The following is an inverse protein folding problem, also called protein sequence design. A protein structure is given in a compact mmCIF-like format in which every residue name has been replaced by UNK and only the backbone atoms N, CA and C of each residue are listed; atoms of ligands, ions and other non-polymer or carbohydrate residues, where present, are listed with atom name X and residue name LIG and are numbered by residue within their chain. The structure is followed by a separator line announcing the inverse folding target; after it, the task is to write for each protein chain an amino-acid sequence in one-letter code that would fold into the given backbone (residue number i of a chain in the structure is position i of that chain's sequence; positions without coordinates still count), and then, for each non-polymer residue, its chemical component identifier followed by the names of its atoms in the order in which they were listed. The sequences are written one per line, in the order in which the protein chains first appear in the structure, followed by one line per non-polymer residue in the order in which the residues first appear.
data_IF_877404767850
#
_entry.id   IF_877404767850
#
_cell.length_a   1.000
_cell.length_b   1.000
_cell.length_c   1.000
_cell.angle_alpha   90.00
_cell.angle_beta   90.00
_cell.angle_gamma   90.00
#
_symmetry.space_group_name_H-M   'P 1'
#
loop_
_entity.id
_entity.type
_entity.pdbx_description
1 polymer ?
#
# COMPACT_ATOMS: atom_id res chain seq x y z
N UNK A 1 20.38 21.87 -4.45
CA UNK A 1 19.98 20.82 -5.69
C UNK A 1 19.17 21.06 -6.73
N UNK A 2 19.33 20.87 -8.06
CA UNK A 2 18.19 21.16 -8.78
C UNK A 2 17.62 19.65 -9.41
N UNK A 3 16.51 19.89 -9.35
CA UNK A 3 15.45 18.80 -10.22
C UNK A 3 15.95 18.27 -11.49
N UNK A 4 16.58 19.43 -12.13
CA UNK A 4 17.21 18.88 -13.58
C UNK A 4 18.35 17.17 -13.61
N UNK A 5 19.02 17.81 -12.10
CA UNK A 5 20.45 16.79 -11.99
C UNK A 5 19.31 15.05 -11.80
N UNK A 6 18.33 15.37 -10.94
CA UNK A 6 17.74 14.20 -10.94
C UNK A 6 17.14 13.38 -11.90
N UNK A 7 16.21 14.12 -12.86
CA UNK A 7 16.05 14.05 -14.31
C UNK A 7 17.33 13.05 -15.09
N UNK A 8 17.99 13.92 -14.87
CA UNK A 8 19.50 13.69 -15.82
C UNK A 8 20.52 12.07 -15.05
N UNK A 9 19.55 12.26 -14.45
CA UNK A 9 20.51 11.06 -13.23
C UNK A 9 19.66 9.83 -13.46
N UNK A 10 18.39 9.78 -13.46
CA UNK A 10 17.14 9.20 -13.74
C UNK A 10 17.44 8.61 -15.38
N UNK A 11 17.48 9.90 -16.15
CA UNK A 11 17.37 9.23 -17.37
C UNK A 11 19.36 8.29 -17.83
N UNK A 12 19.82 8.97 -17.46
CA UNK A 12 21.71 8.00 -17.88
C UNK A 12 21.50 6.46 -17.35
N UNK A 13 20.57 6.45 -15.85
CA UNK A 13 20.60 5.72 -15.25
C UNK A 13 19.94 3.96 -16.30
N UNK A 14 18.99 4.61 -16.98
CA UNK A 14 18.15 3.92 -17.78
C UNK A 14 19.19 3.87 -19.49
N UNK A 15 19.62 4.82 -19.93
CA UNK A 15 20.25 5.06 -21.27
C UNK A 15 21.76 4.57 -20.87
N UNK A 16 22.28 3.84 -19.89
CA UNK A 16 23.69 3.98 -19.83
C UNK A 16 24.60 4.45 -20.38
N UNK A 17 24.28 5.43 -21.55
CA UNK A 17 25.45 6.27 -21.92
C UNK A 17 24.99 7.50 -21.98
N UNK A 18 25.94 8.46 -21.34
CA UNK A 18 26.59 9.99 -21.30
C UNK A 18 26.03 10.54 -22.74
N UNK A 19 26.12 10.17 -23.98
CA UNK A 19 25.50 11.09 -25.06
C UNK A 19 23.94 11.20 -25.48
N UNK A 20 23.98 9.72 -25.54
CA UNK A 20 22.29 9.04 -25.26
C UNK A 20 21.15 10.15 -24.75
N UNK A 21 21.70 9.88 -23.15
CA UNK A 21 21.15 10.41 -22.39
C UNK A 21 21.17 12.34 -22.71
N UNK A 22 22.00 12.86 -23.29
CA UNK A 22 22.52 14.34 -23.20
C UNK A 22 21.58 14.64 -24.66
N UNK A 23 21.24 14.00 -25.22
CA UNK A 23 20.64 13.86 -26.52
C UNK A 23 18.83 13.87 -25.87
N UNK A 24 18.45 13.14 -25.08
CA UNK A 24 17.25 12.95 -24.69
C UNK A 24 16.54 14.05 -23.85
N UNK A 25 17.55 14.49 -23.11
CA UNK A 25 17.34 15.63 -22.10
C UNK A 25 17.82 16.93 -22.77
N UNK A 26 18.26 17.23 -24.23
CA UNK A 26 17.91 18.09 -25.09
C UNK A 26 19.39 19.09 -24.38
N UNK A 27 20.24 18.42 -24.33
CA UNK A 27 21.60 19.39 -23.79
C UNK A 27 23.15 18.76 -24.43
N UNK A 28 23.61 19.43 -23.80
CA UNK A 28 25.18 19.17 -24.75
C UNK A 28 25.60 18.24 -23.81
N UNK A 29 26.40 17.28 -24.27
CA UNK A 29 27.30 15.87 -23.40
C UNK A 29 28.31 16.94 -21.78
N UNK A 30 28.62 17.43 -22.02
CA UNK A 30 29.52 18.55 -21.17
C UNK A 30 28.87 19.19 -20.33
N UNK A 31 27.66 19.85 -20.45
CA UNK A 31 26.54 20.30 -19.71
C UNK A 31 26.22 19.24 -19.10
N UNK A 32 25.80 18.00 -19.20
CA UNK A 32 25.16 16.63 -18.91
C UNK A 32 25.91 16.03 -18.04
N UNK A 33 27.54 16.04 -18.65
CA UNK A 33 28.41 15.56 -17.39
C UNK A 33 28.73 16.49 -16.19
N UNK A 34 28.33 17.95 -15.86
CA UNK A 34 28.65 19.06 -15.05
C UNK A 34 27.68 18.63 -14.37
N UNK A 35 26.30 18.46 -14.93
CA UNK A 35 24.79 18.28 -13.27
C UNK A 35 25.26 16.84 -13.46
N UNK A 36 25.67 15.78 -13.52
CA UNK A 36 25.78 14.51 -13.13
C UNK A 36 27.07 14.86 -12.31
N UNK A 37 28.06 15.25 -12.30
CA UNK A 37 29.03 15.11 -11.73
C UNK A 37 28.47 16.52 -9.81
N UNK A 38 27.87 17.33 -10.49
CA UNK A 38 27.57 18.16 -9.10
C UNK A 38 26.22 17.63 -8.13
N UNK A 39 25.55 16.68 -9.43
CA UNK A 39 24.73 15.63 -8.60
C UNK A 39 25.65 14.85 -6.83
N UNK A 40 26.71 13.89 -7.82
CA UNK A 40 27.24 13.44 -6.95
C UNK A 40 28.04 13.77 -6.27
N UNK A 41 28.62 15.25 -6.45
CA UNK A 41 29.32 16.39 -5.41
C UNK A 41 28.19 16.72 -4.00
N UNK A 42 27.10 16.74 -4.30
CA UNK A 42 25.95 17.05 -3.72
C UNK A 42 25.83 15.74 -2.86
N UNK A 43 25.73 14.83 -3.22
CA UNK A 43 25.21 13.27 -2.25
C UNK A 43 26.20 12.97 -1.75
N UNK A 44 27.89 13.30 -2.01
CA UNK A 44 29.55 13.12 -0.85
C UNK A 44 29.44 11.40 -1.55
N UNK A 45 28.87 11.31 -2.55
CA UNK A 45 29.45 9.76 -2.90
C UNK A 45 29.26 9.61 -4.57
N UNK A 46 30.52 8.82 -5.31
CA UNK A 46 29.77 8.14 -6.51
C UNK A 46 28.61 7.23 -6.93
N UNK A 47 28.33 8.18 -8.26
CA UNK A 47 26.85 6.65 -8.04
C UNK A 47 26.57 6.45 -9.45
N UNK A 48 28.04 6.45 -10.08
CA UNK A 48 27.97 5.74 -11.24
C UNK A 48 29.51 4.74 -11.38
N UNK A 49 29.76 3.94 -11.73
CA UNK A 49 30.78 3.09 -11.99
C UNK A 49 31.44 3.45 -13.53
N UNK A 50 32.11 4.79 -13.69
CA UNK A 50 32.95 5.13 -15.27
C UNK A 50 34.00 4.18 -15.17
N UNK A 51 34.57 3.26 -14.85
CA UNK A 51 35.31 2.31 -15.36
C UNK A 51 35.08 0.95 -16.17
N UNK A 52 33.78 1.06 -16.63
CA UNK A 52 33.25 -0.09 -17.42
C UNK A 52 32.59 0.87 -18.41
N UNK A 53 32.48 -0.17 -19.49
CA UNK A 53 31.47 0.49 -20.72
C UNK A 53 30.43 -0.84 -20.99
N UNK A 54 29.29 -0.18 -21.18
CA UNK A 54 28.55 0.58 -20.69
C UNK A 54 28.60 1.22 -19.30
N UNK A 55 28.72 2.65 -18.99
CA UNK A 55 28.59 3.29 -17.95
C UNK A 55 27.66 2.65 -16.99
N UNK A 56 27.44 2.04 -15.74
CA UNK A 56 26.60 1.10 -14.64
C UNK A 56 26.74 1.89 -13.49
N UNK A 57 25.37 1.69 -12.75
CA UNK A 57 25.74 2.07 -11.12
C UNK A 57 26.29 1.94 -10.23
N UNK A 58 26.86 2.19 -8.86
CA UNK A 58 27.41 1.92 -7.94
C UNK A 58 26.26 1.52 -7.39
N UNK A 59 26.15 0.56 -6.49
CA UNK A 59 25.87 0.24 -5.11
C UNK A 59 24.90 1.21 -4.84
N UNK A 60 25.69 2.67 -3.98
CA UNK A 60 24.94 3.49 -3.87
C UNK A 60 24.10 4.35 -5.03
N UNK A 61 24.25 4.41 -5.83
CA UNK A 61 23.33 4.62 -7.04
C UNK A 61 22.33 4.03 -7.35
N UNK A 62 22.04 2.70 -7.06
CA UNK A 62 21.05 1.82 -7.59
C UNK A 62 20.39 2.36 -6.26
N UNK A 63 20.64 2.48 -4.88
CA UNK A 63 19.44 2.74 -3.74
C UNK A 63 19.43 4.42 -4.26
N UNK A 64 20.17 5.05 -4.83
CA UNK A 64 19.53 6.78 -4.92
C UNK A 64 19.03 6.95 -6.29
N UNK A 65 19.33 6.09 -7.28
CA UNK A 65 17.96 6.10 -8.26
C UNK A 65 16.80 5.54 -7.64
N UNK A 66 16.05 4.84 -6.73
CA UNK A 66 14.85 4.69 -6.15
C UNK A 66 14.68 5.76 -5.51
N UNK A 67 15.49 6.33 -4.60
CA UNK A 67 14.51 7.78 -4.26
C UNK A 67 14.46 8.78 -5.06
N UNK A 68 15.50 9.06 -5.94
CA UNK A 68 15.21 9.65 -6.93
C UNK A 68 14.20 10.18 -8.03
N UNK A 69 13.66 8.98 -8.92
CA UNK A 69 12.75 8.17 -9.01
C UNK A 69 11.06 8.37 -8.32
N UNK A 70 11.02 7.91 -7.07
CA UNK A 70 9.91 8.25 -5.81
C UNK A 70 9.82 9.75 -6.30
N UNK A 71 10.86 11.50 -5.56
CA UNK A 71 11.06 12.63 -5.67
C UNK A 71 10.34 12.68 -6.50
N UNK A 72 11.06 12.35 -8.05
CA UNK A 72 10.38 13.13 -9.37
C UNK A 72 8.53 12.80 -9.57
N UNK A 73 8.10 11.46 -9.61
CA UNK A 73 6.96 10.99 -9.46
C UNK A 73 6.16 11.95 -8.46
N UNK A 74 6.36 12.22 -6.99
CA UNK A 74 5.81 12.85 -6.12
C UNK A 74 5.66 14.54 -6.67
N UNK A 75 6.77 15.08 -7.00
CA UNK A 75 7.06 16.28 -7.86
C UNK A 75 5.86 16.40 -9.10
N UNK A 76 5.85 15.23 -9.82
CA UNK A 76 4.88 15.62 -11.10
C UNK A 76 3.55 14.98 -10.52
N UNK A 77 3.66 14.63 -9.52
CA UNK A 77 2.13 14.23 -8.58
C UNK A 77 1.21 15.49 -8.40
N UNK A 78 2.26 16.07 -8.03
CA UNK A 78 1.88 17.50 -7.06
C UNK A 78 1.81 18.56 -8.26
N UNK A 79 2.03 18.34 -9.10
CA UNK A 79 1.66 19.49 -10.22
C UNK A 79 0.68 19.09 -10.85
N UNK A 80 0.24 17.88 -11.30
CA UNK A 80 -0.55 17.65 -12.07
C UNK A 80 -1.88 17.75 -10.67
N UNK A 81 -2.36 17.75 -9.77
CA UNK A 81 -3.05 17.92 -8.82
C UNK A 81 -3.11 19.53 -8.73
N UNK A 82 -1.96 20.23 -8.57
CA UNK A 82 -2.41 21.80 -8.90
C UNK A 82 -2.96 22.15 -10.40
N UNK A 83 -2.80 21.73 -11.25
CA UNK A 83 -3.08 22.19 -13.01
C UNK A 83 -4.27 21.73 -13.34
N UNK A 84 -4.93 20.62 -12.35
CA UNK A 84 -6.18 19.76 -13.20
C UNK A 84 -7.19 20.84 -11.66
N UNK A 85 -7.14 22.40 -12.63
CA UNK A 85 -8.01 22.69 -11.91
C UNK A 85 -9.05 23.67 -13.16
N UNK A 86 -9.82 22.58 -13.84
CA UNK A 86 -9.95 23.08 -15.30
C UNK A 86 -11.67 23.14 -14.70
N UNK A 87 -12.13 24.29 -15.32
CA UNK A 87 -13.53 24.55 -14.80
C UNK A 87 -14.59 23.42 -15.46
N UNK A 88 -15.09 22.81 -15.11
CA UNK A 88 -15.40 20.97 -15.68
C UNK A 88 -15.19 19.79 -14.83
N UNK A 89 -13.92 19.81 -14.47
CA UNK A 89 -13.67 18.53 -13.89
C UNK A 89 -14.36 18.64 -12.53
N UNK A 90 -14.68 17.33 -12.67
CA UNK A 90 -15.54 16.83 -11.37
C UNK A 90 -14.13 16.83 -9.65
N UNK A 91 -14.74 17.21 -8.65
CA UNK A 91 -14.07 17.49 -7.38
C UNK A 91 -13.45 15.69 -7.14
N UNK A 92 -12.30 15.81 -7.11
CA UNK A 92 -11.34 14.66 -6.70
C UNK A 92 -11.17 14.82 -5.40
N UNK A 93 -11.10 13.30 -4.62
CA UNK A 93 -10.81 12.64 -3.24
C UNK A 93 -9.87 11.88 -3.79
N UNK A 94 -8.46 11.90 -2.82
CA UNK A 94 -7.42 10.90 -2.87
C UNK A 94 -7.55 10.16 -1.99
N UNK A 95 -7.54 8.69 -1.55
CA UNK A 95 -7.79 7.92 -0.91
C UNK A 95 -6.03 6.96 -0.65
N UNK A 96 -5.76 6.76 0.11
CA UNK A 96 -4.77 5.73 0.58
C UNK A 96 -5.68 4.57 1.26
N UNK A 97 -5.56 3.35 0.53
CA UNK A 97 -6.10 2.07 1.09
C UNK A 97 -5.04 0.81 0.96
N UNK A 98 -5.53 0.06 2.65
CA UNK A 98 -4.99 -1.12 1.98
C UNK A 98 -5.03 -2.05 1.59
N UNK A 99 -4.34 -2.76 0.32
CA UNK A 99 -4.33 -3.45 -0.79
C UNK A 99 -5.68 -4.16 -0.57
N UNK A 100 -6.00 -5.15 0.88
CA UNK A 100 -6.97 -5.91 0.74
C UNK A 100 -8.48 -5.35 0.49
N UNK A 101 -8.05 -4.11 1.22
CA UNK A 101 -9.76 -2.59 1.29
C UNK A 101 -9.79 -2.03 -0.03
N UNK A 102 -8.78 -2.07 -0.59
CA UNK A 102 -9.00 -1.09 -2.29
C UNK A 102 -9.57 -1.71 -3.06
N UNK A 103 -9.68 -3.91 -2.75
CA UNK A 103 -10.24 -4.27 -4.17
C UNK A 103 -11.44 -5.05 -3.09
N UNK A 104 -11.88 -5.39 -1.90
CA UNK A 104 -12.88 -5.65 -1.46
C UNK A 104 -13.94 -4.80 -0.66
N UNK A 105 -14.12 -3.54 -0.50
CA UNK A 105 -14.52 -2.82 0.28
C UNK A 105 -14.67 -0.94 -0.52
N UNK A 106 -13.38 -0.54 -0.71
CA UNK A 106 -13.06 0.73 -1.42
C UNK A 106 -14.81 1.26 -2.81
N UNK A 107 -14.58 0.11 -3.65
CA UNK A 107 -15.70 0.60 -4.94
C UNK A 107 -17.08 0.06 -4.48
N UNK A 108 -17.48 -0.47 -3.20
CA UNK A 108 -18.64 -0.52 -3.07
C UNK A 108 -19.16 0.88 -1.59
N UNK A 109 -18.16 1.48 -1.00
CA UNK A 109 -17.86 2.45 -0.44
C UNK A 109 -18.31 3.66 -0.73
N UNK A 110 -17.41 3.74 -2.48
CA UNK A 110 -17.31 4.58 -3.24
C UNK A 110 -18.51 4.86 -3.90
N UNK A 111 -19.34 4.00 -4.40
CA UNK A 111 -20.78 3.92 -4.91
C UNK A 111 -21.86 4.30 -4.44
N UNK A 112 -21.86 4.13 -2.93
CA UNK A 112 -21.98 4.75 -1.71
C UNK A 112 -22.70 6.06 -1.67
N UNK A 113 -20.87 6.91 -1.54
CA UNK A 113 -20.57 8.19 -1.34
C UNK A 113 -21.22 9.01 -2.37
N UNK A 114 -20.60 8.46 -3.83
CA UNK A 114 -21.09 9.07 -5.00
C UNK A 114 -23.36 9.20 -5.03
N UNK A 115 -23.45 8.13 -4.24
CA UNK A 115 -25.19 8.23 -3.92
C UNK A 115 -25.40 9.48 -2.96
N UNK A 116 -24.43 9.31 -1.98
CA UNK A 116 -24.66 10.49 -0.44
C UNK A 116 -24.44 12.01 -0.67
N UNK A 117 -23.09 11.81 -1.72
CA UNK A 117 -22.43 13.39 -1.40
C UNK A 117 -22.38 13.86 -3.01
N UNK A 118 -23.09 13.26 -4.05
CA UNK A 118 -22.77 13.22 -5.76
C UNK A 118 -21.81 12.92 -5.87
N UNK A 119 -21.28 12.88 -7.37
CA UNK A 119 -20.33 12.28 -8.30
C UNK A 119 -19.08 12.93 -7.90
N UNK A 120 -18.04 12.52 -7.46
CA UNK A 120 -16.69 12.74 -7.39
C UNK A 120 -15.61 11.79 -7.86
N UNK A 121 -14.31 12.65 -8.70
CA UNK A 121 -13.58 11.72 -9.21
C UNK A 121 -12.45 10.96 -7.82
N UNK A 122 -12.21 9.96 -8.01
CA UNK A 122 -11.32 9.53 -6.85
C UNK A 122 -9.95 8.97 -7.52
N UNK A 123 -8.85 8.94 -6.87
CA UNK A 123 -7.64 8.67 -6.21
C UNK A 123 -7.26 8.15 -5.38
N UNK A 124 -7.19 6.39 -5.77
CA UNK A 124 -6.80 5.51 -4.91
C UNK A 124 -5.25 5.00 -5.02
N UNK A 125 -4.39 5.14 -3.74
CA UNK A 125 -3.13 4.39 -3.58
C UNK A 125 -3.26 3.19 -2.77
N UNK A 126 -3.61 2.06 -3.45
CA UNK A 126 -3.49 0.35 -3.00
C UNK A 126 -1.87 0.51 -2.17
N UNK A 127 -1.83 0.09 -1.20
CA UNK A 127 0.13 -0.13 -0.51
C UNK A 127 -0.29 -0.62 0.66
N UNK A 128 1.03 -0.62 1.54
CA UNK A 128 1.02 -0.72 2.69
C UNK A 128 1.05 -0.20 3.97
N UNK A 129 0.66 -0.59 4.91
CA UNK A 129 -0.14 0.10 5.89
C UNK A 129 0.71 1.60 6.13
N UNK A 130 2.38 1.07 5.85
CA UNK A 130 3.36 2.32 6.45
C UNK A 130 3.39 3.59 5.30
N UNK A 131 3.15 3.04 3.96
CA UNK A 131 3.20 3.82 3.41
C UNK A 131 1.74 5.15 3.05
N UNK A 132 0.65 4.08 3.29
CA UNK A 132 -0.41 4.47 3.44
C UNK A 132 -0.75 5.83 4.53
N UNK A 133 0.10 4.96 5.74
CA UNK A 133 0.42 5.96 7.17
C UNK A 133 1.12 7.66 6.11
N UNK A 134 2.61 6.91 6.02
CA UNK A 134 2.74 8.13 5.42
C UNK A 134 2.12 9.05 4.57
N UNK A 135 0.99 8.89 3.85
CA UNK A 135 0.46 9.54 2.81
C UNK A 135 -0.70 10.18 3.39
N UNK A 136 -0.93 10.10 4.36
CA UNK A 136 -2.09 10.64 5.63
C UNK A 136 -1.46 12.00 6.32
N UNK A 137 -0.46 11.15 6.91
CA UNK A 137 0.31 12.18 7.69
C UNK A 137 1.38 13.38 6.79
N UNK A 138 1.76 13.19 5.64
CA UNK A 138 2.40 14.35 4.95
C UNK A 138 1.23 15.37 4.16
N UNK A 139 -0.27 14.66 3.90
CA UNK A 139 -1.43 15.53 3.40
C UNK A 139 -1.28 15.22 1.81
N UNK A 140 -0.28 13.88 1.27
CA UNK A 140 -0.27 13.35 -0.23
C UNK A 140 -1.71 12.71 -0.46
N UNK A 141 -2.67 12.44 0.29
CA UNK A 141 -3.72 12.07 0.71
C UNK A 141 -4.74 12.79 1.54
N UNK A 142 -6.35 12.33 1.16
CA UNK A 142 -7.15 13.21 2.21
C UNK A 142 -7.81 11.93 2.89
N UNK A 143 -7.72 10.94 2.54
CA UNK A 143 -8.57 9.94 3.30
C UNK A 143 -7.44 8.75 3.38
N UNK A 144 -7.35 7.84 4.75
CA UNK A 144 -6.73 6.55 4.96
C UNK A 144 -7.80 5.57 5.46
N UNK A 145 -7.77 4.56 4.11
CA UNK A 145 -8.67 3.34 5.01
C UNK A 145 -8.02 2.41 4.91
N UNK A 146 -8.04 1.84 6.38
CA UNK A 146 -7.76 0.90 6.87
C UNK A 146 -8.55 -0.15 7.95
N UNK A 147 -8.15 -1.17 7.92
CA UNK A 147 -8.41 -2.50 9.34
C UNK A 147 -7.51 -1.64 10.31
N UNK A 148 -8.38 -2.13 11.75
CA UNK A 148 -7.93 -1.94 13.12
C UNK A 148 -8.65 -2.66 14.10
N UNK A 149 -7.16 -3.14 14.65
CA UNK A 149 -7.24 -3.92 16.14
C UNK A 149 -6.32 -3.39 16.97
N UNK A 150 -6.92 -3.90 18.26
CA UNK A 150 -6.43 -3.17 19.62
C UNK A 150 -4.64 -3.54 19.60
N UNK A 151 -4.83 -4.87 19.13
CA UNK A 151 -2.81 -4.97 19.24
C UNK A 151 -2.20 -4.66 18.04
N UNK A 152 -2.47 -3.81 17.11
CA UNK A 152 -1.77 -2.89 15.98
C UNK A 152 -2.08 -1.38 16.15
N UNK A 153 -1.12 -1.01 17.33
CA UNK A 153 -1.54 0.54 17.34
C UNK A 153 -1.16 1.47 16.07
N UNK A 154 -2.23 2.49 15.95
CA UNK A 154 -1.94 3.41 14.99
C UNK A 154 -1.40 4.67 16.09
N UNK A 155 -0.24 5.51 15.74
CA UNK A 155 0.25 5.98 16.24
C UNK A 155 -0.31 7.65 15.37
N UNK A 156 -1.18 7.61 15.35
CA UNK A 156 -1.98 8.98 14.38
C UNK A 156 -2.45 9.23 16.00
N UNK A 157 -2.76 10.72 16.40
CA UNK A 157 -2.93 11.25 17.46
C UNK A 157 -4.43 11.90 16.96
N UNK A 158 -5.81 11.24 17.94
CA UNK A 158 -6.90 11.25 17.19
C UNK A 158 -7.76 13.11 16.91
N UNK A 159 -7.02 14.29 17.86
CA UNK A 159 -7.57 15.50 17.70
C UNK A 159 -6.65 15.60 16.33
N UNK A 160 -5.76 15.48 15.60
CA UNK A 160 -5.01 15.49 14.06
C UNK A 160 -5.39 14.51 13.26
N UNK A 161 -6.34 13.38 13.33
CA UNK A 161 -6.92 12.21 12.20
C UNK A 161 -7.54 11.75 12.98
N UNK A 162 -8.76 12.48 13.08
CA UNK A 162 -9.99 11.86 13.40
C UNK A 162 -10.37 10.59 12.48
N UNK A 163 -11.20 9.76 13.35
CA UNK A 163 -11.39 8.36 12.16
C UNK A 163 -13.15 8.50 12.61
N UNK A 164 -13.79 7.61 11.40
CA UNK A 164 -14.84 6.78 11.43
C UNK A 164 -14.93 5.60 11.42
N UNK A 165 -15.92 4.50 12.08
CA UNK A 165 -15.89 3.61 11.63
C UNK A 165 -16.56 2.93 10.39
N UNK A 166 -16.25 2.52 9.24
CA UNK A 166 -17.49 2.50 8.19
C UNK A 166 -17.89 0.81 8.21
N UNK A 167 -17.36 -0.22 8.53
CA UNK A 167 -17.66 -1.09 8.92
C UNK A 167 -16.88 -2.30 9.86
N UNK A 168 -17.23 -3.46 9.69
CA UNK A 168 -16.61 -4.92 10.60
C UNK A 168 -16.22 -5.70 9.29
N UNK A 169 -15.18 -6.60 9.51
CA UNK A 169 -14.24 -7.78 8.69
C UNK A 169 -13.87 -8.87 9.83
N UNK A 170 -13.23 -9.58 9.19
CA UNK A 170 -12.59 -10.91 10.37
C UNK A 170 -11.48 -11.24 9.45
N UNK A 171 -10.82 -11.59 10.29
CA UNK A 171 -9.34 -12.32 10.17
C UNK A 171 -9.35 -13.86 10.44
N UNK A 172 -9.70 -14.63 9.28
CA UNK A 172 -10.34 -15.92 9.70
C UNK A 172 -9.29 -16.94 9.32
N UNK A 173 -8.87 -17.96 10.03
CA UNK A 173 -7.88 -19.06 9.83
C UNK A 173 -8.69 -19.83 8.74
N UNK A 174 -8.36 -19.98 7.53
CA UNK A 174 -8.43 -21.26 6.19
C UNK A 174 -7.26 -21.85 5.63
N UNK A 175 -8.25 -23.50 5.16
CA UNK A 175 -6.88 -23.82 4.09
C UNK A 175 -7.78 -24.25 3.09
N UNK A 176 -7.51 -25.39 2.43
CA UNK A 176 -8.16 -25.73 0.83
C UNK A 176 -8.99 -26.89 1.74
N UNK A 177 -10.21 -26.72 0.60
CA UNK A 177 -11.36 -28.27 0.98
C UNK A 177 -10.73 -29.21 0.93
N UNK A 178 -9.96 -29.63 0.00
CA UNK A 178 -9.54 -30.67 -0.01
C UNK A 178 -8.30 -31.26 1.02
N UNK A 179 -8.12 -30.55 1.62
CA UNK A 179 -7.20 -30.81 3.07
C UNK A 179 -8.20 -31.08 4.08
N UNK A 180 -8.76 -32.26 4.08
CA UNK A 180 -9.43 -32.64 5.43
C UNK A 180 -8.53 -32.84 6.67
N UNK A 181 -8.99 -31.85 7.57
CA UNK A 181 -8.42 -31.97 9.11
C UNK A 181 -8.27 -33.62 9.72
N UNK A 182 -7.22 -33.92 9.28
CA UNK A 182 -6.94 -35.44 9.83
C UNK A 182 -6.04 -35.36 11.23
N UNK A 183 -6.71 -35.48 12.16
CA UNK A 183 -6.16 -34.90 13.33
C UNK A 183 -4.67 -35.63 13.52
N UNK A 184 -3.48 -35.11 13.55
CA UNK A 184 -2.10 -35.39 13.05
C UNK A 184 -1.66 -35.09 11.76
N UNK A 185 -2.45 -34.36 11.28
CA UNK A 185 -1.20 -33.87 10.08
C UNK A 185 -0.70 -32.38 10.00
N UNK A 186 0.48 -32.28 10.24
CA UNK A 186 0.99 -30.93 9.84
C UNK A 186 0.57 -30.01 8.78
N UNK A 187 -0.03 -29.07 8.81
CA UNK A 187 0.41 -28.53 7.60
C UNK A 187 1.35 -27.19 7.76
N UNK A 188 1.76 -26.68 6.65
CA UNK A 188 2.62 -25.40 6.71
C UNK A 188 1.74 -24.37 6.61
N UNK A 189 1.83 -23.64 7.55
CA UNK A 189 0.94 -21.74 8.24
C UNK A 189 2.07 -20.90 7.35
N UNK A 190 1.06 -20.18 6.16
CA UNK A 190 1.91 -19.15 5.87
C UNK A 190 1.65 -17.84 5.87
N UNK A 191 2.71 -17.31 6.30
CA UNK A 191 3.05 -15.86 7.63
C UNK A 191 2.38 -14.78 6.34
N UNK A 192 2.10 -13.74 6.55
CA UNK A 192 2.51 -12.08 6.71
C UNK A 192 4.01 -12.13 7.24
N UNK A 193 4.78 -10.83 5.94
CA UNK A 193 5.85 -10.32 6.73
C UNK A 193 5.32 -9.50 8.03
N UNK A 194 5.84 -9.95 8.97
CA UNK A 194 5.82 -9.24 10.40
C UNK A 194 6.08 -8.07 10.86
N UNK A 195 5.92 -6.91 9.66
CA UNK A 195 5.63 -5.82 10.01
C UNK A 195 4.43 -5.07 8.96
N UNK A 196 4.01 -6.13 8.28
CA UNK A 196 2.84 -5.64 7.63
C UNK A 196 1.34 -5.37 9.05
N UNK A 197 0.59 -4.77 8.40
CA UNK A 197 -0.87 -4.70 9.38
C UNK A 197 -1.35 -6.36 9.75
N UNK A 198 -2.12 -7.14 8.46
CA UNK A 198 -2.40 -8.28 9.07
C UNK A 198 -1.17 -9.04 9.92
N UNK A 199 0.06 -9.00 9.57
CA UNK A 199 1.09 -9.82 9.73
C UNK A 199 1.55 -9.43 11.81
N UNK A 200 1.24 -8.32 11.93
CA UNK A 200 0.94 -7.78 13.11
C UNK A 200 -0.15 -8.20 14.13
N UNK A 201 -1.13 -8.18 13.69
CA UNK A 201 -2.94 -8.82 14.69
C UNK A 201 -2.57 -10.63 14.27
N UNK A 202 -1.88 -11.13 13.82
CA UNK A 202 -1.59 -12.90 13.61
C UNK A 202 -0.59 -12.88 14.62
N UNK A 203 0.49 -12.13 15.31
CA UNK A 203 0.95 -12.06 16.09
C UNK A 203 0.17 -12.19 17.63
N UNK A 204 -0.86 -11.84 17.78
CA UNK A 204 -2.04 -10.90 18.85
C UNK A 204 -1.95 -12.67 19.76
N UNK A 205 -1.86 -12.65 21.13
CA UNK A 205 -2.66 -13.72 22.17
C UNK A 205 -3.38 -14.88 21.29
N UNK A 206 -4.21 -13.66 20.78
CA UNK A 206 -5.51 -14.67 20.28
C UNK A 206 -5.55 -15.37 19.25
N UNK A 207 -4.57 -14.66 18.25
CA UNK A 207 -4.35 -15.54 16.79
C UNK A 207 -3.45 -16.91 17.16
N UNK A 208 -2.30 -16.31 17.71
CA UNK A 208 -1.58 -17.62 18.59
C UNK A 208 -2.45 -18.68 19.29
N UNK A 209 -3.69 -18.80 20.17
CA UNK A 209 -4.28 -19.48 20.92
C UNK A 209 -5.00 -20.07 19.74
N UNK A 210 -5.26 -20.10 18.74
CA UNK A 210 -6.74 -20.54 17.66
C UNK A 210 -6.23 -21.31 16.76
N UNK A 211 -4.70 -21.25 16.46
CA UNK A 211 -4.10 -21.91 15.59
C UNK A 211 -4.24 -23.84 16.22
N UNK A 212 -4.81 -24.40 14.98
CA UNK A 212 -5.35 -26.01 15.66
C UNK A 212 -4.06 -26.99 15.90
N UNK A 213 -2.69 -26.20 16.20
CA UNK A 213 -1.11 -27.11 15.48
C UNK A 213 -0.35 -26.32 16.41
N UNK A 214 0.16 -27.55 17.10
CA UNK A 214 1.44 -27.20 17.98
C UNK A 214 2.63 -26.96 16.89
N UNK A 215 3.01 -26.46 18.21
CA UNK A 215 4.46 -25.04 18.11
C UNK A 215 5.42 -25.72 17.46
N UNK A 216 5.00 -27.11 16.41
CA UNK A 216 5.76 -27.54 15.81
C UNK A 216 5.47 -27.63 13.88
N UNK A 217 4.70 -26.47 13.82
CA UNK A 217 4.25 -26.48 12.20
C UNK A 217 5.22 -25.74 11.40
N UNK A 218 5.35 -26.26 10.43
CA UNK A 218 6.51 -25.36 9.35
C UNK A 218 6.25 -24.41 9.07
N UNK A 219 6.74 -23.36 9.14
CA UNK A 219 6.59 -21.94 8.74
C UNK A 219 6.91 -21.24 7.59
N UNK A 220 5.94 -20.75 6.62
CA UNK A 220 6.29 -20.49 5.22
C UNK A 220 6.27 -19.40 5.38
N UNK A 221 7.71 -18.36 5.67
CA UNK A 221 7.45 -16.94 5.93
C UNK A 221 6.93 -15.95 3.92
N UNK A 222 6.32 -16.23 3.89
CA UNK A 222 5.57 -15.44 2.52
C UNK A 222 6.29 -13.62 2.82
N UNK A 223 7.13 -13.09 1.97
CA UNK A 223 7.71 -11.64 2.78
C UNK A 223 6.64 -10.46 1.71
N UNK A 224 5.69 -11.25 0.73
CA UNK A 224 5.14 -10.56 0.31
C UNK A 224 3.64 -10.16 1.12
N UNK A 225 3.59 -8.69 2.05
CA UNK A 225 2.20 -8.73 2.53
C UNK A 225 0.99 -8.79 1.81
N UNK A 226 1.00 -9.25 1.06
CA UNK A 226 -0.57 -9.00 0.23
C UNK A 226 -0.88 -10.06 0.75
N UNK A 227 -2.25 -10.00 1.09
CA UNK A 227 -3.57 -11.36 1.42
C UNK A 227 -4.04 -12.05 0.24
N UNK A 228 -3.91 -11.26 -1.13
CA UNK A 228 -4.59 -12.16 -1.98
C UNK A 228 -3.31 -13.14 -2.32
N UNK A 229 -1.92 -12.79 -2.41
CA UNK A 229 -0.93 -13.80 -2.55
C UNK A 229 -0.72 -14.96 -1.83
N UNK A 230 -1.41 -14.55 -0.20
CA UNK A 230 -1.40 -16.26 0.39
C UNK A 230 -3.20 -16.64 0.03
N UNK A 231 -3.97 -16.05 -0.16
CA UNK A 231 -4.91 -16.58 -0.74
C UNK A 231 -4.43 -17.58 -1.87
N UNK A 232 -3.73 -17.13 -2.80
CA UNK A 232 -4.00 -18.15 -4.17
C UNK A 232 -2.90 -19.38 -3.27
N UNK A 233 -1.62 -19.10 -2.86
CA UNK A 233 -1.61 -20.47 -1.90
C UNK A 233 -1.63 -21.36 -1.64
N UNK A 234 -2.91 -21.09 -0.30
CA UNK A 234 -3.69 -21.84 0.18
C UNK A 234 -5.05 -22.40 -1.07
N UNK A 235 -5.68 -21.64 -1.91
CA UNK A 235 -5.81 -22.72 -3.37
C UNK A 235 -5.34 -23.31 -3.95
N UNK A 236 -3.80 -22.91 -4.08
CA UNK A 236 -3.07 -24.50 -4.80
C UNK A 236 -2.65 -25.21 -3.61
N UNK A 237 -3.05 -25.11 -2.44
CA UNK A 237 -2.63 -26.39 -1.21
C UNK A 237 -1.06 -26.57 -0.86
N UNK A 238 -0.50 -25.43 -0.77
CA UNK A 238 0.52 -24.73 -0.11
C UNK A 238 0.79 -24.74 1.38
N UNK A 239 -1.02 -24.96 2.31
CA UNK A 239 -0.72 -24.74 3.74
C UNK A 239 -2.46 -23.92 3.73
N UNK A 240 -2.38 -23.90 5.07
CA UNK A 240 -3.49 -22.41 5.75
C UNK A 240 -2.66 -21.21 6.35
N UNK A 241 -3.52 -20.38 6.40
CA UNK A 241 -3.53 -18.84 6.29
C UNK A 241 -4.65 -17.86 7.17
N UNK A 242 -4.28 -17.19 7.40
CA UNK A 242 -5.20 -16.32 8.19
C UNK A 242 -5.36 -15.28 7.47
N UNK A 243 -6.74 -15.42 7.07
CA UNK A 243 -7.49 -13.73 5.67
C UNK A 243 -8.51 -13.71 5.87
N UNK A 244 -8.24 -11.97 5.55
CA UNK A 244 -9.87 -11.35 5.51
C UNK A 244 -10.84 -11.97 4.71
N UNK A 245 -12.14 -12.17 6.26
CA UNK A 245 -13.47 -12.99 5.42
C UNK A 245 -14.22 -12.34 4.38
N UNK A 246 -13.90 -11.03 3.85
CA UNK A 246 -14.31 -10.29 2.96
C UNK A 246 -13.45 -10.56 2.00
N UNK A 247 -12.77 -11.16 1.59
CA UNK A 247 -11.47 -11.42 0.38
C UNK A 247 -11.85 -12.88 0.24
N UNK A 248 -11.92 -13.72 0.83
CA UNK A 248 -12.34 -14.63 0.66
C UNK A 248 -13.68 -15.61 0.66
N UNK A 249 -14.33 -14.95 0.55
CA UNK A 249 -16.15 -14.81 1.02
C UNK A 249 -16.35 -15.65 -0.24
N UNK A 250 -16.36 -15.60 -1.47
CA UNK A 250 -16.79 -16.40 -2.66
C UNK A 250 -15.78 -17.86 -2.39
N UNK A 251 -14.78 -18.33 -1.92
CA UNK A 251 -13.98 -19.49 -1.64
C UNK A 251 -14.50 -20.18 -0.55
N UNK A 252 -15.16 -19.89 0.36
CA UNK A 252 -16.07 -20.36 1.28
C UNK A 252 -17.52 -20.72 0.74
N UNK A 253 -17.97 -19.48 0.04
CA UNK A 253 -19.33 -20.23 -0.22
C UNK A 253 -19.34 -21.09 -1.50
N UNK A 254 -18.17 -21.41 -2.17
CA UNK A 254 -18.21 -22.31 -3.47
C UNK A 254 -16.77 -23.34 -2.67
N UNK A 255 -17.12 -23.73 -1.22
CA UNK A 255 -16.48 -24.71 -0.79
C UNK A 255 -15.07 -25.00 -1.29
N UNK A 256 -14.61 -23.80 -1.72
CA UNK A 256 -12.76 -23.92 -2.00
C UNK A 256 -12.32 -24.15 -1.10
N UNK A 257 -12.41 -23.14 0.07
CA UNK A 257 -11.78 -23.08 1.82
C UNK A 257 -12.91 -23.62 2.81
N UNK A 258 -11.99 -23.59 3.80
CA UNK A 258 -12.49 -24.35 4.39
C UNK A 258 -12.42 -23.41 6.10
N UNK A 259 -12.88 -22.59 6.89
CA UNK A 259 -12.59 -22.31 7.84
C UNK A 259 -12.12 -23.26 9.14
N UNK A 260 -10.80 -23.08 9.83
CA UNK A 260 -10.19 -24.00 10.78
C UNK A 260 -9.64 -23.35 12.27
N UNK A 261 -10.72 -22.33 12.48
CA UNK A 261 -10.74 -21.82 14.03
C UNK A 261 -11.53 -20.75 13.91
N UNK A 262 -11.40 -20.28 15.59
CA UNK A 262 -12.10 -19.05 15.48
C UNK A 262 -11.26 -17.82 14.66
N UNK A 263 -12.27 -16.77 14.39
CA UNK A 263 -12.26 -15.44 13.57
C UNK A 263 -11.68 -14.60 14.71
N UNK A 264 -10.83 -13.69 14.32
CA UNK A 264 -10.18 -12.56 15.05
C UNK A 264 -11.17 -11.14 14.49
N UNK A 265 -12.01 -10.36 14.92
CA UNK A 265 -12.37 -9.28 14.43
C UNK A 265 -11.75 -7.88 14.43
N UNK A 266 -12.16 -7.25 13.06
CA UNK A 266 -11.21 -6.21 12.46
C UNK A 266 -12.43 -4.77 12.13
N UNK A 267 -12.21 -3.79 12.44
CA UNK A 267 -12.93 -2.25 11.85
C UNK A 267 -12.20 -2.17 10.16
N UNK A 268 -13.08 -1.48 10.03
CA UNK A 268 -12.84 -0.98 9.01
C UNK A 268 -12.77 0.28 9.45
N UNK A 269 -12.02 1.51 9.27
CA UNK A 269 -11.71 2.71 9.48
C UNK A 269 -10.95 3.40 8.44
N UNK A 270 -11.61 4.48 8.23
CA UNK A 270 -11.44 5.71 7.30
C UNK A 270 -11.28 6.74 8.20
N UNK A 271 -9.90 7.05 8.39
CA UNK A 271 -9.31 8.44 8.98
C UNK A 271 -9.08 9.42 8.32
N UNK A 272 -9.15 10.86 8.09
CA UNK A 272 -8.96 12.13 7.77
C UNK A 272 -7.69 13.38 8.41
N UNK A 273 -7.24 13.58 8.18
CA UNK A 273 -6.17 14.94 8.44
C UNK A 273 -7.05 16.15 9.11
N UNK A 274 -7.35 16.44 10.34
CA UNK A 274 -8.45 17.51 10.81
C UNK A 274 -8.30 18.66 10.05
N UNK A 275 -7.10 19.24 9.48
CA UNK A 275 -6.79 20.39 9.24
C UNK A 275 -7.48 20.79 7.43
N UNK A 276 -8.03 19.36 6.76
CA UNK A 276 -8.16 19.63 5.45
C UNK A 276 -9.81 20.13 5.62
N UNK A 277 -9.88 21.40 4.73
CA UNK A 277 -10.62 22.19 4.70
C UNK A 277 -11.48 22.15 2.93
N UNK A 278 -11.24 21.20 2.02
CA UNK A 278 -11.69 20.85 0.83
C UNK A 278 -13.14 20.40 0.96
N UNK A 279 -13.74 21.01 0.16
CA UNK A 279 -15.38 21.18 0.64
C UNK A 279 -15.51 19.42 0.04
N UNK A 280 -15.50 18.94 -0.79
CA UNK A 280 -15.56 17.81 -1.59
C UNK A 280 -15.00 16.55 -0.15
N UNK A 281 -14.26 16.86 0.22
CA UNK A 281 -13.73 15.97 1.53
C UNK A 281 -14.61 16.14 2.37
N UNK A 282 -14.99 17.48 2.94
CA UNK A 282 -15.92 17.68 3.91
C UNK A 282 -17.51 16.94 3.57
N UNK A 283 -17.95 16.72 2.67
CA UNK A 283 -19.25 16.14 2.13
C UNK A 283 -19.10 14.76 2.42
N UNK A 284 -17.85 13.90 1.77
CA UNK A 284 -17.50 12.78 1.49
C UNK A 284 -17.18 12.44 3.49
N UNK A 285 -16.63 12.99 4.20
CA UNK A 285 -16.61 12.53 5.29
C UNK A 285 -18.01 12.85 6.03
N UNK A 286 -18.81 13.70 6.00
CA UNK A 286 -20.13 13.50 6.67
C UNK A 286 -20.81 12.76 6.07
N UNK A 287 -21.12 12.39 4.92
CA UNK A 287 -21.59 11.21 4.29
C UNK A 287 -21.43 9.57 4.61
N UNK A 288 -19.71 9.68 4.85
CA UNK A 288 -19.08 8.52 5.88
C UNK A 288 -19.76 8.14 7.13
N UNK A 289 -19.93 9.42 7.85
CA UNK A 289 -20.15 9.26 9.04
C UNK A 289 -21.35 8.52 9.25
N UNK A 290 -22.68 9.60 8.16
CA UNK A 290 -24.03 8.67 8.24
C UNK A 290 -24.39 7.29 7.67
N UNK A 291 -23.51 7.23 6.46
CA UNK A 291 -23.65 5.58 5.92
C UNK A 291 -23.20 4.56 7.31
N UNK A 292 -21.98 4.90 8.31
CA UNK A 292 -21.39 4.21 9.56
C UNK A 292 -22.59 3.84 10.30
N UNK A 293 -23.11 4.81 10.66
CA UNK A 293 -24.88 4.89 11.89
C UNK A 293 -25.83 4.04 11.20
N UNK A 294 -26.21 3.70 10.03
CA UNK A 294 -26.89 3.02 9.43
C UNK A 294 -26.79 1.09 8.95
N UNK A 295 -25.93 0.66 9.29
CA UNK A 295 -25.45 -0.86 9.29
C UNK A 295 -25.31 -1.12 10.82
#
# INVERSE_FOLDING_TARGET
MDIKWLEDFVTLSRLQSFSRAAEERHVTQSAFSRRIQALETWVGVPLLDRSRFPTTLTPEGRRFRETAEEILRNLLQSRAALTVSSPGDLPCIAVAALHTLSVTFFPQWLSCMEKAAGMCGSRLLPDDFHNCMAAIVDGSYDFFLTFYHEAVPLLLHPSQFPHCVLGQDSLVPVGHSLHQVHSGSSYPLLMYSSNSFLGQVCQCPQAQAVLPYGTDTVRHVNENAMAEGLRQMVLAGHGCAWLPRSLIAKDLATNRMVVMGQEIPLEIRLYRKAEHTRPVVEQVWQASQQTALCK
#
